data_IF_356999935462
#
_entry.id   IF_356999935462
#
_cell.length_a   1.000
_cell.length_b   1.000
_cell.length_c   1.000
_cell.angle_alpha   90.00
_cell.angle_beta   90.00
_cell.angle_gamma   90.00
#
_symmetry.space_group_name_H-M   'P 1'
#
loop_
_entity.id
_entity.type
_entity.pdbx_description
1 polymer ?
#
# COMPACT_ATOMS: atom_id res chain seq x y z
N UNK A 1 -16.03 -18.92 9.48
CA UNK A 1 -15.92 -17.38 9.12
C UNK A 1 -14.52 -17.23 8.85
N UNK A 2 -14.45 -16.80 7.61
CA UNK A 2 -13.29 -16.47 6.58
C UNK A 2 -12.41 -15.47 7.55
N UNK A 3 -11.39 -16.19 7.75
CA UNK A 3 -9.96 -15.19 8.64
C UNK A 3 -9.35 -14.48 7.04
N UNK A 4 -8.91 -13.30 7.79
CA UNK A 4 -8.18 -12.54 6.56
C UNK A 4 -6.37 -13.25 6.95
N UNK A 5 -6.11 -13.85 6.14
CA UNK A 5 -4.42 -14.06 6.12
C UNK A 5 -3.94 -13.30 5.35
N UNK A 6 -2.55 -13.68 5.43
CA UNK A 6 -1.81 -13.00 4.29
C UNK A 6 -2.00 -13.33 3.23
N UNK A 7 -1.90 -12.14 2.51
CA UNK A 7 -2.34 -12.49 0.74
C UNK A 7 -1.49 -13.06 -0.20
N UNK A 8 -1.79 -14.21 -1.40
CA UNK A 8 -1.45 -15.70 -1.82
C UNK A 8 -0.11 -15.02 -2.48
N UNK A 9 0.81 -15.68 -2.21
CA UNK A 9 2.16 -15.31 -3.11
C UNK A 9 2.14 -15.47 -4.34
N UNK A 10 2.43 -14.17 -5.16
CA UNK A 10 1.99 -14.10 -6.61
C UNK A 10 3.89 -14.57 -7.37
N UNK A 11 3.88 -14.72 -8.23
CA UNK A 11 5.29 -15.13 -9.10
C UNK A 11 4.32 -14.34 -10.45
N UNK A 12 5.24 -13.35 -10.76
CA UNK A 12 5.36 -12.74 -11.82
C UNK A 12 5.96 -13.18 -13.03
N UNK A 13 5.84 -13.70 -14.21
CA UNK A 13 6.04 -14.05 -15.22
C UNK A 13 5.83 -13.04 -16.39
N UNK A 14 7.01 -12.95 -17.41
CA UNK A 14 6.57 -12.43 -18.66
C UNK A 14 5.57 -12.92 -19.65
N UNK A 15 5.67 -14.80 -19.40
CA UNK A 15 4.95 -15.49 -20.39
C UNK A 15 3.18 -15.18 -20.57
N UNK A 16 2.64 -14.91 -21.58
CA UNK A 16 1.31 -14.36 -22.06
C UNK A 16 0.65 -15.35 -21.51
N UNK A 17 0.46 -16.10 -20.46
CA UNK A 17 -0.25 -16.95 -19.84
C UNK A 17 -1.00 -16.42 -18.76
N UNK A 18 -2.24 -16.31 -17.71
CA UNK A 18 -2.63 -14.73 -17.33
C UNK A 18 -2.07 -13.84 -17.33
N UNK A 19 -2.24 -13.35 -18.23
CA UNK A 19 -2.29 -11.78 -18.31
C UNK A 19 -3.01 -10.77 -17.61
N UNK A 20 -2.96 -10.30 -16.33
CA UNK A 20 -4.02 -9.64 -15.80
C UNK A 20 -4.16 -7.85 -15.53
N UNK A 21 -4.94 -7.29 -16.70
CA UNK A 21 -5.03 -5.71 -17.01
C UNK A 21 -4.99 -4.89 -15.37
N UNK A 22 -5.15 -5.85 -14.56
CA UNK A 22 -4.97 -5.06 -13.36
C UNK A 22 -3.64 -5.31 -12.15
N UNK A 23 -2.71 -6.20 -12.90
CA UNK A 23 -1.44 -6.63 -12.25
C UNK A 23 -0.83 -5.00 -11.48
N UNK A 24 -1.03 -4.08 -11.79
CA UNK A 24 -0.57 -2.86 -11.60
C UNK A 24 -0.63 -2.54 -9.93
N UNK A 25 -2.77 -2.63 -9.48
CA UNK A 25 -3.04 -2.75 -8.61
C UNK A 25 -2.44 -3.99 -7.45
N UNK A 26 -2.55 -4.90 -8.10
CA UNK A 26 -1.60 -6.37 -7.04
C UNK A 26 -0.30 -5.73 -6.64
N UNK A 27 0.24 -4.88 -7.22
CA UNK A 27 2.12 -3.96 -6.92
C UNK A 27 1.27 -2.89 -5.95
N UNK A 28 0.44 -2.21 -6.00
CA UNK A 28 -0.08 -1.82 -4.83
C UNK A 28 -0.51 -2.00 -3.55
N UNK A 29 -1.12 -3.77 -3.32
CA UNK A 29 -1.53 -4.30 -1.99
C UNK A 29 0.13 -4.61 -1.74
N UNK A 30 0.85 -5.39 -2.89
CA UNK A 30 2.28 -5.75 -2.18
C UNK A 30 2.81 -4.48 -1.84
N UNK A 31 3.23 -3.39 -2.54
CA UNK A 31 4.21 -2.26 -1.65
C UNK A 31 3.49 -1.72 -0.31
N UNK A 32 2.29 -2.03 -0.16
CA UNK A 32 1.57 -1.77 1.12
C UNK A 32 2.15 -2.66 2.57
N UNK A 33 2.14 -3.96 1.58
CA UNK A 33 2.80 -5.40 2.38
C UNK A 33 4.10 -5.23 2.97
N UNK A 34 4.88 -4.52 1.87
CA UNK A 34 6.67 -4.12 1.87
C UNK A 34 6.78 -3.60 2.73
N UNK A 35 5.95 -2.18 2.81
CA UNK A 35 6.39 -1.05 3.52
C UNK A 35 6.10 -1.01 4.85
N UNK A 36 4.99 -1.92 5.06
CA UNK A 36 4.77 -2.31 6.18
C UNK A 36 3.04 -1.51 6.91
N UNK A 37 2.73 -0.69 6.19
CA UNK A 37 1.59 0.05 5.75
C UNK A 37 -0.09 -0.61 6.49
N UNK A 38 0.24 -2.27 6.06
CA UNK A 38 -0.75 -2.79 6.80
C UNK A 38 -0.95 -3.05 8.00
N UNK A 39 0.29 -3.11 8.43
CA UNK A 39 0.74 -3.67 10.04
C UNK A 39 0.12 -2.32 10.49
N UNK A 40 0.70 -1.09 9.94
CA UNK A 40 0.73 0.35 10.56
C UNK A 40 -0.26 0.90 10.83
N UNK A 41 -1.47 0.25 9.44
CA UNK A 41 -3.29 0.40 9.94
C UNK A 41 -3.52 -0.40 10.49
N UNK A 42 -3.12 -1.43 10.65
CA UNK A 42 -3.63 -2.53 11.68
C UNK A 42 -3.43 -2.11 13.47
N UNK A 43 -2.51 -1.46 13.17
CA UNK A 43 -1.86 -0.49 14.90
C UNK A 43 -2.74 0.19 15.38
N UNK A 44 -2.96 1.24 14.11
CA UNK A 44 -4.10 2.02 14.14
C UNK A 44 -5.49 1.48 14.72
N UNK A 45 -5.86 1.02 13.88
CA UNK A 45 -7.22 0.39 14.30
C UNK A 45 -7.65 -0.39 14.75
N UNK A 46 -6.52 -1.45 15.28
CA UNK A 46 -6.72 -2.34 16.57
C UNK A 46 -7.70 -2.01 18.07
N UNK A 47 -7.14 -0.72 18.46
CA UNK A 47 -7.89 -0.61 19.53
C UNK A 47 -9.48 -0.46 19.40
N UNK A 48 -10.11 -0.34 17.71
CA UNK A 48 -11.28 -0.03 17.87
C UNK A 48 -12.03 -1.16 17.21
N UNK A 49 -11.13 -2.50 17.45
CA UNK A 49 -11.45 -4.09 17.06
C UNK A 49 -12.63 -4.34 18.51
N UNK A 50 -14.01 -4.35 17.98
CA UNK A 50 -14.91 -4.97 18.63
C UNK A 50 -15.02 -6.20 19.11
N UNK A 51 -14.71 -7.22 17.94
CA UNK A 51 -14.28 -8.43 17.94
C UNK A 51 -13.20 -9.37 17.35
N UNK A 52 -12.51 -10.42 18.09
CA UNK A 52 -11.34 -10.54 17.17
C UNK A 52 -11.74 -11.75 16.36
N UNK A 53 -12.87 -12.00 16.45
CA UNK A 53 -13.31 -13.09 15.08
C UNK A 53 -13.50 -12.15 13.47
N UNK A 54 -12.67 -12.25 12.74
CA UNK A 54 -13.28 -11.54 11.15
C UNK A 54 -11.65 -10.84 10.68
N UNK A 55 -12.75 -9.79 10.01
CA UNK A 55 -11.59 -9.00 9.15
C UNK A 55 -10.39 -8.67 9.74
N UNK A 56 -8.99 -8.15 9.27
CA UNK A 56 -8.23 -7.34 9.94
C UNK A 56 -8.66 -6.00 9.18
N UNK A 57 -9.08 -4.86 10.34
CA UNK A 57 -9.37 -3.59 9.87
C UNK A 57 -8.45 -2.88 9.14
N UNK A 58 -7.06 -3.02 9.53
CA UNK A 58 -6.04 -2.55 8.51
C UNK A 58 -5.82 -3.11 7.77
N UNK A 59 -6.03 -4.68 7.34
CA UNK A 59 -5.87 -4.99 6.11
C UNK A 59 -7.23 -4.68 5.01
N UNK A 60 -8.24 -4.47 6.10
CA UNK A 60 -9.54 -3.81 5.14
C UNK A 60 -9.51 -2.59 4.57
N UNK A 61 -9.00 -1.35 5.49
CA UNK A 61 -8.23 -0.09 4.83
C UNK A 61 -7.37 -0.47 4.42
N UNK A 62 -6.01 -1.01 3.95
CA UNK A 62 -5.26 -1.22 2.62
C UNK A 62 -6.13 -1.68 1.43
N UNK A 63 -7.16 -2.34 1.60
CA UNK A 63 -7.50 -3.20 0.38
C UNK A 63 -8.99 -1.82 -0.28
N UNK A 64 -9.56 -1.06 0.56
CA UNK A 64 -9.91 0.32 0.57
C UNK A 64 -8.84 1.36 -0.41
N UNK A 65 -7.89 1.19 -0.05
CA UNK A 65 -6.64 2.35 -0.21
C UNK A 65 -6.66 1.81 -1.94
N UNK A 66 -6.20 0.54 -2.06
CA UNK A 66 -5.77 -0.09 -3.07
C UNK A 66 -6.65 -0.14 -4.24
N UNK A 67 -8.32 -0.08 -3.89
CA UNK A 67 -9.57 0.33 -4.50
C UNK A 67 -9.71 1.41 -5.06
N UNK A 68 -9.35 2.65 -3.98
CA UNK A 68 -9.47 3.74 -4.73
C UNK A 68 -8.23 4.52 -5.67
N UNK A 69 -6.85 3.45 -5.59
CA UNK A 69 -6.07 3.82 -6.38
C UNK A 69 -6.19 3.13 -7.51
N UNK A 70 -7.26 2.49 -7.68
CA UNK A 70 -7.71 1.38 -8.81
C UNK A 70 -8.51 2.21 -9.78
N UNK A 71 -8.98 3.39 -9.05
CA UNK A 71 -9.77 4.28 -9.69
C UNK A 71 -11.81 3.69 -9.05
N UNK A 72 -11.98 3.15 -7.86
CA UNK A 72 -12.77 3.05 -7.32
C UNK A 72 -13.41 3.97 -6.70
N UNK A 73 -14.72 4.40 -6.86
CA UNK A 73 -15.07 5.72 -5.78
C UNK A 73 -16.43 5.66 -4.74
N UNK A 74 -17.11 4.26 -4.67
CA UNK A 74 -17.57 3.56 -3.87
C UNK A 74 -17.36 2.52 -3.28
N UNK A 75 -17.71 1.98 -2.08
CA UNK A 75 -17.70 1.18 -1.21
C UNK A 75 -17.87 -0.23 -2.17
N UNK A 76 -18.76 -0.38 -2.96
CA UNK A 76 -19.32 -1.53 -3.44
C UNK A 76 -18.03 -1.77 -4.63
N UNK A 77 -17.39 -1.19 -5.27
CA UNK A 77 -16.03 -1.07 -5.59
C UNK A 77 -14.68 -2.10 -5.45
N UNK A 78 -15.10 -2.36 -4.04
CA UNK A 78 -14.31 -3.25 -3.09
C UNK A 78 -14.73 -4.75 -3.97
N UNK A 79 -15.65 -5.30 -4.90
CA UNK A 79 -16.07 -6.32 -4.99
C UNK A 79 -15.65 -6.72 -6.28
N UNK A 80 -14.53 -5.46 -6.91
CA UNK A 80 -13.46 -5.43 -7.88
C UNK A 80 -12.75 -6.44 -7.53
N UNK A 81 -11.90 -6.46 -5.98
CA UNK A 81 -11.10 -7.09 -5.37
C UNK A 81 -11.62 -9.04 -5.03
N UNK A 82 -12.63 -8.28 -4.15
CA UNK A 82 -13.34 -9.79 -3.69
C UNK A 82 -13.53 -10.96 -4.76
N UNK A 83 -13.76 -10.14 -6.31
CA UNK A 83 -13.74 -11.29 -7.08
C UNK A 83 -12.98 -11.66 -7.58
N UNK A 84 -11.43 -11.58 -7.57
CA UNK A 84 -10.27 -11.67 -7.92
C UNK A 84 -9.76 -12.54 -6.50
N UNK A 85 -10.37 -13.86 -5.90
CA UNK A 85 -9.20 -13.73 -4.33
C UNK A 85 -8.20 -14.79 -4.73
N UNK A 86 -7.73 -15.24 -6.01
CA UNK A 86 -6.43 -15.52 -6.30
C UNK A 86 -5.38 -14.81 -6.55
N UNK A 87 -6.00 -13.11 -6.23
CA UNK A 87 -4.60 -12.16 -6.04
C UNK A 87 -4.64 -11.56 -5.07
N UNK A 88 -6.23 -11.24 -4.40
CA UNK A 88 -6.00 -10.35 -2.79
C UNK A 88 -6.59 -11.19 -1.84
N UNK A 89 -7.01 -12.62 -1.57
CA UNK A 89 -7.37 -13.24 -0.78
C UNK A 89 -8.58 -12.95 -0.98
N UNK A 90 -9.00 -13.11 1.13
CA UNK A 90 -10.39 -12.94 1.23
C UNK A 90 -10.18 -11.57 1.75
N UNK A 91 -11.12 -10.07 0.66
CA UNK A 91 -11.77 -9.34 0.92
C UNK A 91 -12.80 -8.95 1.48
N UNK A 92 -12.87 -7.43 2.43
CA UNK A 92 -14.04 -8.00 3.36
C UNK A 92 -15.18 -7.34 2.42
N UNK A 93 -16.89 -7.37 2.96
CA UNK A 93 -17.94 -7.68 2.38
C UNK A 93 -18.40 -5.68 2.62
N UNK A 94 -19.17 -5.25 1.95
CA UNK A 94 -19.28 -3.80 1.86
C UNK A 94 -19.74 -3.15 2.99
N UNK A 95 -20.41 -3.90 4.03
CA UNK A 95 -21.17 -3.67 5.39
C UNK A 95 -20.18 -3.94 6.60
N UNK A 96 -19.00 -5.19 5.79
CA UNK A 96 -18.13 -5.22 7.14
C UNK A 96 -16.82 -3.76 6.17
N UNK A 97 -16.66 -2.99 5.10
CA UNK A 97 -16.13 -2.53 5.55
C UNK A 97 -16.13 -1.19 5.57
N UNK A 98 -17.85 -0.58 5.30
CA UNK A 98 -18.52 0.42 6.30
C UNK A 98 -18.70 0.18 7.53
N UNK A 99 -18.38 -0.83 8.33
CA UNK A 99 -18.00 -0.91 10.12
C UNK A 99 -16.56 -0.35 10.11
N UNK A 100 -15.90 -0.86 9.54
CA UNK A 100 -14.30 -0.28 9.43
C UNK A 100 -14.51 1.49 9.36
N UNK A 101 -14.82 2.07 8.58
CA UNK A 101 -14.60 3.65 8.19
C UNK A 101 -15.52 4.35 9.47
N UNK A 102 -16.93 3.12 9.45
CA UNK A 102 -17.61 4.38 10.67
C UNK A 102 -17.07 4.22 11.95
N UNK A 103 -15.77 3.17 12.10
CA UNK A 103 -15.14 3.54 13.60
C UNK A 103 -13.93 4.45 13.53
N UNK A 104 -13.80 4.45 12.40
CA UNK A 104 -12.23 5.56 12.32
C UNK A 104 -12.97 7.14 12.77
N UNK A 105 -12.20 7.25 14.46
CA UNK A 105 -12.59 8.24 15.02
C UNK A 105 -11.14 9.24 14.64
N UNK A 106 -11.34 10.95 15.55
CA UNK A 106 -10.20 11.45 14.98
C UNK A 106 -8.31 11.15 15.59
N UNK A 107 -8.27 10.58 16.19
CA UNK A 107 -7.38 9.59 17.20
C UNK A 107 -6.30 8.33 16.08
N UNK A 108 -7.72 7.52 15.76
CA UNK A 108 -7.20 6.23 14.63
C UNK A 108 -7.16 7.05 13.32
N UNK A 109 -7.74 8.60 12.75
CA UNK A 109 -7.40 9.03 11.83
C UNK A 109 -5.77 9.31 11.54
N UNK A 110 -5.36 9.92 12.62
CA UNK A 110 -4.11 10.35 13.28
C UNK A 110 -3.05 9.38 12.89
N UNK A 111 -3.22 8.33 13.61
CA UNK A 111 -2.71 6.93 13.72
C UNK A 111 -2.50 6.43 12.34
N UNK A 112 -3.59 6.69 11.19
CA UNK A 112 -3.56 6.25 10.07
C UNK A 112 -2.47 6.90 9.02
N UNK A 113 -2.80 8.21 9.33
CA UNK A 113 -1.83 9.29 8.97
C UNK A 113 -0.12 9.22 8.99
N UNK A 114 0.06 8.87 10.17
CA UNK A 114 1.37 8.34 10.52
C UNK A 114 2.27 7.08 10.16
N UNK A 115 1.19 6.08 9.87
CA UNK A 115 0.97 5.04 9.64
C UNK A 115 1.39 4.86 8.22
N UNK A 116 0.91 5.72 7.18
CA UNK A 116 1.19 6.21 5.87
C UNK A 116 2.24 6.97 5.81
N UNK A 117 2.88 8.24 6.42
CA UNK A 117 4.03 8.74 6.63
C UNK A 117 5.29 7.90 6.67
N UNK A 118 4.96 6.90 7.32
CA UNK A 118 6.39 5.92 7.88
C UNK A 118 6.61 4.85 6.92
N UNK A 119 5.41 4.49 6.06
CA UNK A 119 5.20 3.94 4.80
C UNK A 119 5.86 4.45 3.54
N UNK A 120 5.38 5.37 3.58
CA UNK A 120 6.10 6.20 2.55
C UNK A 120 7.77 6.57 2.81
N UNK A 121 8.46 7.03 3.63
CA UNK A 121 9.84 7.13 4.15
C UNK A 121 10.04 5.61 3.88
N UNK A 122 9.99 4.62 3.87
CA UNK A 122 10.51 3.03 4.20
C UNK A 122 10.25 3.09 2.49
N UNK A 123 9.25 3.70 1.78
CA UNK A 123 9.60 3.43 0.30
C UNK A 123 10.57 4.00 -0.08
N UNK A 124 10.17 5.43 -0.32
CA UNK A 124 11.78 6.53 -0.55
C UNK A 124 13.39 5.48 -0.37
N UNK A 125 13.53 5.38 0.69
CA UNK A 125 14.52 4.61 1.20
C UNK A 125 14.91 3.30 0.23
N UNK A 126 13.87 2.28 0.19
CA UNK A 126 14.32 1.23 -0.81
C UNK A 126 14.42 1.85 -1.99
N UNK A 127 13.81 2.93 -2.35
CA UNK A 127 14.11 3.15 -3.79
C UNK A 127 15.32 3.74 -4.11
N UNK A 128 15.96 4.24 -3.08
CA UNK A 128 17.21 4.90 -2.81
C UNK A 128 18.18 3.96 -3.18
N UNK A 129 18.00 2.72 -2.47
CA UNK A 129 19.18 1.63 -2.22
C UNK A 129 18.84 0.62 -3.71
N UNK A 130 17.95 0.50 -4.37
CA UNK A 130 17.37 -0.18 -5.71
C UNK A 130 17.94 0.66 -6.72
N UNK A 131 17.89 1.89 -6.79
CA UNK A 131 18.29 2.93 -7.88
C UNK A 131 20.25 3.08 -8.07
N UNK A 132 20.61 2.74 -7.10
CA UNK A 132 22.68 2.71 -7.17
C UNK A 132 22.73 4.04 -7.50
N UNK A 133 22.11 4.92 -7.17
CA UNK A 133 21.87 6.31 -7.36
C UNK A 133 20.98 7.07 -7.73
N UNK A 134 20.92 8.25 -7.85
CA UNK A 134 19.47 8.94 -8.15
C UNK A 134 20.20 8.74 -9.75
N UNK A 135 18.94 9.09 -10.82
CA UNK A 135 19.34 9.24 -12.45
C UNK A 135 19.79 10.26 -13.01
N UNK A 136 20.12 11.31 -11.76
CA UNK A 136 20.77 12.26 -11.87
C UNK A 136 22.12 12.32 -11.90
N UNK A 137 22.22 11.18 -11.67
CA UNK A 137 24.39 10.61 -11.94
C UNK A 137 24.34 11.12 -13.61
N UNK A 138 25.66 12.64 -13.36
CA UNK A 138 25.67 11.89 -14.78
C UNK A 138 27.59 10.49 -15.38
N UNK A 139 26.99 10.58 -15.82
CA UNK A 139 27.85 9.49 -16.44
C UNK A 139 29.29 10.39 -16.11
N UNK A 140 30.82 9.76 -15.61
CA UNK A 140 31.69 10.60 -15.77
C UNK A 140 32.05 10.37 -17.42
N UNK A 141 31.74 11.85 -18.43
CA UNK A 141 32.41 12.25 -19.04
C UNK A 141 33.67 13.18 -19.06
N UNK A 142 34.73 12.84 -19.49
CA UNK A 142 35.84 13.71 -19.70
C UNK A 142 34.98 15.53 -20.43
N UNK A 143 34.80 15.87 -19.49
CA UNK A 143 34.73 17.46 -19.68
C UNK A 143 34.48 18.10 -18.58
N UNK A 144 35.54 18.88 -18.24
CA UNK A 144 35.63 20.13 -16.92
C UNK A 144 34.68 20.78 -16.30
N UNK A 145 34.22 20.65 -15.11
CA UNK A 145 33.19 21.04 -14.08
C UNK A 145 33.12 22.47 -13.81
N UNK A 146 31.46 22.71 -13.97
CA UNK A 146 31.18 23.93 -13.60
C UNK A 146 29.58 23.83 -13.25
N UNK A 147 29.15 23.81 -12.11
CA UNK A 147 28.16 24.25 -11.21
C UNK A 147 27.78 23.05 -10.80
N UNK A 148 27.83 22.32 -9.61
CA UNK A 148 27.22 21.89 -8.78
C UNK A 148 26.48 22.53 -8.00
N UNK A 149 24.93 22.38 -8.08
CA UNK A 149 23.54 23.27 -6.88
C UNK A 149 24.14 22.83 -5.51
N UNK A 150 24.36 23.69 -5.02
CA UNK A 150 24.24 23.69 -3.10
C UNK A 150 22.78 23.73 -2.87
N UNK A 151 22.42 22.88 -2.23
CA UNK A 151 21.30 23.33 -1.62
C UNK A 151 21.69 23.55 -0.12
N UNK A 152 21.86 24.68 0.63
CA UNK A 152 22.00 24.74 1.77
C UNK A 152 20.62 25.04 2.71
N UNK A 153 20.07 24.50 3.58
CA UNK A 153 19.12 24.26 4.28
C UNK A 153 19.21 25.60 5.44
N UNK A 154 18.37 26.38 5.27
CA UNK A 154 17.84 27.81 6.17
C UNK A 154 17.91 27.58 7.25
N UNK A 155 18.48 27.43 8.62
CA UNK A 155 17.61 27.90 9.70
C UNK A 155 17.09 29.34 9.84
#
# INVERSE_FOLDING_TARGET
>A
MKATGSRPKIVVAGGGRGVVSRAGTRLLADLADITGLAGGFGDALGPLRQRRGGHDPGRVAVDMAVMLADGGETIADLAVLRNQPGLFGAVASDPTAWRVLNSIDAEALAGLRSARAAAREMAWAQRTETSGGCPCRPRPDNRSPRSCWTWTPRS
#
